data_IF_000732344582
#
_entry.id   IF_000732344582
#
_cell.length_a   1.000
_cell.length_b   1.000
_cell.length_c   1.000
_cell.angle_alpha   90.00
_cell.angle_beta   90.00
_cell.angle_gamma   90.00
#
_symmetry.space_group_name_H-M   'P 1'
#
loop_
_entity.id
_entity.type
_entity.pdbx_description
1 polymer ?
#
# COMPACT_ATOMS: atom_id res chain seq x y z
N UNK A 1 -6.43 -7.60 -2.23
CA UNK A 1 -5.23 -8.39 -1.08
C UNK A 1 -6.15 -8.17 0.22
N UNK A 2 -6.11 -9.08 0.99
CA UNK A 2 -6.32 -8.23 2.90
C UNK A 2 -5.64 -9.17 3.68
N UNK A 3 -4.72 -8.44 4.73
CA UNK A 3 -4.16 -9.23 5.80
C UNK A 3 -5.32 -9.56 6.74
N UNK A 4 -5.45 -10.46 7.08
CA UNK A 4 -6.40 -10.92 8.13
C UNK A 4 -5.65 -10.99 9.11
N UNK A 5 -5.63 -10.92 10.88
CA UNK A 5 -4.42 -11.25 11.97
C UNK A 5 -5.94 -11.37 12.77
N UNK A 6 -5.98 -12.91 13.51
CA UNK A 6 -6.73 -13.44 14.08
C UNK A 6 -6.79 -12.29 15.42
N UNK A 7 -7.94 -11.93 16.60
CA UNK A 7 -8.09 -11.08 18.10
C UNK A 7 -6.75 -11.35 19.02
N UNK A 8 -6.84 -13.09 18.96
CA UNK A 8 -5.79 -12.83 20.16
C UNK A 8 -4.22 -12.92 19.39
N UNK A 9 -3.57 -12.68 18.44
CA UNK A 9 -2.74 -12.29 17.65
C UNK A 9 -2.66 -10.69 17.58
N UNK A 10 -3.16 -9.65 17.62
CA UNK A 10 -3.57 -8.79 17.79
C UNK A 10 -2.69 -7.48 18.44
N UNK A 11 -2.14 -6.90 18.32
CA UNK A 11 -0.92 -5.82 18.83
C UNK A 11 0.25 -6.08 19.23
N UNK A 12 0.81 -7.37 18.30
CA UNK A 12 1.84 -7.89 18.69
C UNK A 12 2.83 -8.07 16.98
N UNK A 13 2.36 -6.73 16.37
CA UNK A 13 3.10 -5.73 15.04
C UNK A 13 3.17 -6.88 13.79
N UNK A 14 2.19 -8.31 13.54
CA UNK A 14 2.07 -9.27 12.69
C UNK A 14 1.65 -8.29 11.36
N UNK A 15 0.59 -7.37 11.68
CA UNK A 15 0.12 -6.77 10.06
C UNK A 15 1.20 -5.80 9.96
N UNK A 16 2.28 -5.19 10.80
CA UNK A 16 2.89 -4.37 10.30
C UNK A 16 4.52 -5.10 9.15
N UNK A 17 4.80 -6.28 9.82
CA UNK A 17 5.14 -6.77 9.37
C UNK A 17 4.82 -7.69 7.81
N UNK A 18 3.84 -8.08 7.57
CA UNK A 18 3.40 -8.65 6.54
C UNK A 18 3.19 -7.49 5.60
N UNK A 19 2.67 -6.27 6.13
CA UNK A 19 2.84 -5.62 5.17
C UNK A 19 4.35 -4.77 4.62
N UNK A 20 5.16 -4.16 5.82
CA UNK A 20 6.43 -4.17 5.04
C UNK A 20 7.14 -5.62 3.98
N UNK A 21 6.72 -7.08 4.42
CA UNK A 21 7.12 -7.95 3.07
C UNK A 21 6.69 -7.57 1.76
N UNK A 22 4.91 -7.53 2.23
CA UNK A 22 4.48 -7.12 0.66
C UNK A 22 4.96 -5.66 -0.20
N UNK A 23 5.39 -4.43 0.74
CA UNK A 23 5.70 -3.48 0.05
C UNK A 23 7.30 -3.51 -0.42
N UNK A 24 7.80 -4.27 0.13
CA UNK A 24 9.65 -4.72 -0.44
C UNK A 24 9.12 -5.79 -1.56
N UNK A 25 8.41 -6.83 -1.68
CA UNK A 25 7.92 -7.83 -2.70
C UNK A 25 7.56 -6.43 -3.85
N UNK A 26 6.94 -6.00 -3.44
CA UNK A 26 6.12 -5.54 -4.95
C UNK A 26 7.20 -4.04 -5.24
N UNK A 27 7.73 -3.26 -4.34
CA UNK A 27 9.34 -2.56 -4.94
C UNK A 27 10.18 -3.46 -6.15
N UNK A 28 10.20 -4.10 -6.12
CA UNK A 28 11.10 -5.34 -7.12
C UNK A 28 9.98 -5.63 -8.47
N UNK A 29 8.71 -5.39 -8.74
CA UNK A 29 8.35 -5.06 -9.66
C UNK A 29 8.19 -3.86 -10.73
N UNK A 30 9.22 -4.39 -11.72
CA UNK A 30 9.34 -3.25 -12.33
C UNK A 30 7.73 -2.39 -12.74
N UNK A 31 7.18 -2.62 -13.49
CA UNK A 31 5.67 -2.44 -13.55
C UNK A 31 4.94 -1.87 -12.88
N UNK A 32 4.90 -2.02 -11.22
CA UNK A 32 3.70 -1.60 -10.45
C UNK A 32 4.25 -0.11 -9.98
N UNK A 33 3.91 0.75 -10.63
CA UNK A 33 4.15 1.94 -9.76
C UNK A 33 2.98 2.56 -8.38
N UNK A 34 2.32 2.11 -8.52
CA UNK A 34 0.98 2.32 -7.70
C UNK A 34 0.71 1.27 -6.64
N UNK A 35 0.61 1.18 -5.01
CA UNK A 35 -0.23 0.26 -4.37
C UNK A 35 -1.35 1.06 -4.38
N UNK A 36 -2.73 0.40 -4.13
CA UNK A 36 -3.79 1.00 -3.67
C UNK A 36 -4.25 0.45 -2.40
N UNK A 37 -5.59 0.97 -1.79
CA UNK A 37 -5.80 -0.14 -1.38
C UNK A 37 -7.07 0.89 -0.36
N UNK A 38 -8.05 0.09 0.57
CA UNK A 38 -9.53 1.04 1.16
C UNK A 38 -9.23 0.60 2.85
N UNK A 39 -8.97 2.35 3.43
CA UNK A 39 -9.07 2.16 4.97
C UNK A 39 -9.86 3.42 5.73
N UNK A 40 -10.38 2.71 6.99
CA UNK A 40 -11.04 3.88 7.56
C UNK A 40 -10.61 5.11 7.32
N UNK A 41 -11.68 6.46 7.34
CA UNK A 41 -11.32 7.44 6.98
C UNK A 41 -10.31 8.05 8.12
N UNK A 42 -8.96 8.58 7.64
CA UNK A 42 -7.85 9.41 8.69
C UNK A 42 -6.79 8.29 9.39
N UNK A 43 -6.75 7.22 8.39
CA UNK A 43 -6.06 5.83 8.70
C UNK A 43 -4.45 5.98 7.96
N UNK A 44 -5.12 6.49 6.56
CA UNK A 44 -3.56 6.83 5.90
C UNK A 44 -3.05 6.93 6.09
N UNK A 45 -3.24 8.73 6.76
CA UNK A 45 -2.67 9.81 7.47
C UNK A 45 -1.07 9.22 8.14
N UNK A 46 -1.42 7.83 8.61
CA UNK A 46 -0.34 7.63 9.42
C UNK A 46 0.70 6.34 8.71
N UNK A 47 0.30 6.63 7.14
CA UNK A 47 1.10 5.87 6.72
C UNK A 47 2.52 6.72 6.19
N UNK A 48 3.52 6.19 6.38
CA UNK A 48 5.22 6.23 5.89
C UNK A 48 5.06 6.78 3.86
N UNK A 49 5.96 7.28 3.35
CA UNK A 49 5.20 7.65 2.10
C UNK A 49 4.62 8.81 1.76
N UNK A 50 4.76 8.43 0.29
CA UNK A 50 4.22 9.67 -1.07
C UNK A 50 2.69 8.91 -1.27
N UNK A 51 1.82 9.35 0.02
CA UNK A 51 -0.03 8.98 -0.17
C UNK A 51 -0.43 9.81 -0.57
N UNK A 52 -1.60 9.45 -1.56
CA UNK A 52 -2.20 10.20 -2.33
C UNK A 52 -4.08 10.10 -1.86
N UNK A 53 -4.83 10.38 -1.54
CA UNK A 53 -6.50 10.24 -1.60
C UNK A 53 -7.04 10.03 -2.51
N UNK A 54 -7.61 9.06 -3.51
CA UNK A 54 -7.90 9.13 -4.72
C UNK A 54 -9.42 9.56 -4.45
N UNK A 55 -9.78 8.82 -3.55
CA UNK A 55 -11.92 8.71 -3.35
C UNK A 55 -12.28 8.81 -1.77
N UNK A 56 -13.21 8.83 -1.31
CA UNK A 56 -13.64 8.73 -0.43
C UNK A 56 -15.13 7.77 -0.07
N UNK A 57 -15.60 6.60 0.18
CA UNK A 57 -16.78 6.08 0.30
C UNK A 57 -17.27 5.83 1.52
N UNK A 58 -18.47 6.23 1.42
CA UNK A 58 -19.61 6.81 2.08
C UNK A 58 -20.47 5.02 3.19
N UNK A 59 -20.53 5.04 4.04
CA UNK A 59 -21.39 4.05 4.56
C UNK A 59 -20.78 2.02 3.85
N UNK A 60 -19.50 2.38 4.13
CA UNK A 60 -18.54 1.07 3.48
C UNK A 60 -18.84 -0.44 3.58
N UNK A 61 -19.16 -0.75 2.92
CA UNK A 61 -20.37 -2.61 2.81
C UNK A 61 -21.25 -1.93 3.99
N UNK A 62 -21.99 -1.42 4.03
CA UNK A 62 -23.08 -1.26 5.15
C UNK A 62 -22.59 -1.03 6.24
N UNK A 63 -21.21 -0.74 6.94
CA UNK A 63 -20.67 -0.81 7.82
C UNK A 63 -21.52 0.48 8.59
N UNK A 64 -21.46 1.89 8.19
CA UNK A 64 -22.04 3.03 8.75
C UNK A 64 -20.65 4.08 8.69
N UNK A 65 -19.60 3.31 8.50
CA UNK A 65 -18.62 4.42 8.38
C UNK A 65 -17.84 4.51 6.83
N UNK A 66 -17.20 5.97 6.84
CA UNK A 66 -16.72 6.50 5.67
C UNK A 66 -15.16 5.57 5.62
N UNK A 67 -14.77 5.26 4.78
CA UNK A 67 -13.36 4.85 4.26
C UNK A 67 -12.34 5.71 3.14
N UNK A 68 -11.38 6.14 3.24
CA UNK A 68 -10.72 6.37 2.15
C UNK A 68 -9.69 5.07 0.79
N UNK A 69 -9.94 5.90 -0.30
CA UNK A 69 -9.57 4.83 -1.14
C UNK A 69 -7.84 5.61 -1.54
N UNK A 70 -7.14 4.77 -1.11
CA UNK A 70 -5.92 6.02 -1.14
C UNK A 70 -4.90 5.15 -2.07
N UNK A 71 -4.01 5.61 -2.57
CA UNK A 71 -2.70 5.32 -3.88
C UNK A 71 -1.61 5.93 -2.99
N UNK A 72 -0.58 4.71 -3.19
CA UNK A 72 0.96 4.64 -2.84
C UNK A 72 2.09 4.37 -3.50
N UNK A 73 2.56 5.78 -4.01
CA UNK A 73 3.77 5.20 -5.06
C UNK A 73 4.73 4.33 -3.99
N UNK A 74 5.15 3.03 -4.84
CA UNK A 74 5.52 2.01 -4.71
C UNK A 74 7.22 2.09 -4.50
N UNK A 75 8.01 2.59 -5.80
CA UNK A 75 9.16 3.03 -5.23
C UNK A 75 9.51 4.91 -6.10
N UNK A 76 9.65 5.51 -4.81
CA UNK A 76 10.02 6.87 -4.51
C UNK A 76 11.02 7.03 -5.55
N UNK A 77 11.67 6.75 -4.53
CA UNK A 77 13.52 6.62 -4.57
C UNK A 77 13.72 6.52 -5.98
N UNK A 78 13.03 5.52 -6.63
CA UNK A 78 13.48 4.62 -7.92
C UNK A 78 14.72 3.55 -7.51
N UNK A 79 15.20 3.00 -6.55
CA UNK A 79 15.91 1.92 -6.20
C UNK A 79 15.47 0.73 -7.09
N UNK A 80 14.52 0.87 -7.86
CA UNK A 80 14.46 -0.57 -8.84
C UNK A 80 13.72 -0.37 -9.85
N UNK A 81 13.39 0.43 -10.26
CA UNK A 81 13.13 0.77 -11.70
C UNK A 81 14.64 0.91 -12.47
N UNK A 82 14.87 -0.08 -13.50
CA UNK A 82 15.44 -0.15 -14.27
C UNK A 82 16.24 1.41 -15.03
N UNK A 83 16.61 1.94 -15.59
CA UNK A 83 16.82 3.15 -16.25
C UNK A 83 16.76 2.67 -17.70
N UNK A 84 15.71 3.22 -18.35
CA UNK A 84 15.23 2.45 -19.81
C UNK A 84 16.47 2.40 -20.52
N UNK A 85 17.53 3.38 -20.55
CA UNK A 85 18.81 3.29 -21.07
C UNK A 85 19.91 2.20 -20.75
N UNK A 86 19.62 1.49 -20.01
CA UNK A 86 19.94 0.27 -19.50
C UNK A 86 19.69 -0.96 -20.55
N UNK A 87 18.52 -0.89 -20.74
CA UNK A 87 17.80 -2.29 -21.42
C UNK A 87 18.55 -2.50 -23.37
N UNK A 88 19.68 -1.82 -23.83
CA UNK A 88 20.06 -1.70 -25.14
C UNK A 88 21.75 -2.63 -25.02
N UNK A 89 21.60 -3.71 -24.61
CA UNK A 89 22.62 -4.29 -24.87
C UNK A 89 21.87 -5.52 -25.80
N UNK A 90 22.50 -6.04 -26.75
CA UNK A 90 22.68 -7.06 -27.66
C UNK A 90 20.88 -7.42 -28.46
#
# INVERSE_FOLDING_TARGET
YAFVIEKEFKANGYAKMLKKVYLNWIKKQEHIHFMTGHVKRGISNRFKGNINIINQVENWQGTGKVFEYYRREVDPEKLYKKDPKSTKIL
#
